data_IF_446034863362
#
_entry.id   IF_446034863362
#
_cell.length_a   1.000
_cell.length_b   1.000
_cell.length_c   1.000
_cell.angle_alpha   90.00
_cell.angle_beta   90.00
_cell.angle_gamma   90.00
#
_symmetry.space_group_name_H-M   'P 1'
#
loop_
_entity.id
_entity.type
_entity.pdbx_description
1 polymer ?
#
# COMPACT_ATOMS: atom_id res chain seq x y z
N UNK A 1 -38.94 -27.63 -24.12
CA UNK A 1 -39.77 -28.10 -23.46
C UNK A 1 -38.72 -28.85 -22.55
N UNK A 2 -38.68 -28.57 -21.03
CA UNK A 2 -37.96 -29.24 -19.75
C UNK A 2 -38.09 -30.60 -19.54
N UNK A 3 -37.18 -31.43 -19.35
CA UNK A 3 -37.70 -32.68 -18.51
C UNK A 3 -36.12 -32.75 -18.35
N UNK A 4 -34.96 -32.35 -16.91
CA UNK A 4 -35.42 -32.96 -16.15
C UNK A 4 -35.36 -34.62 -15.89
N UNK A 5 -34.19 -35.32 -15.85
CA UNK A 5 -34.17 -36.51 -14.76
C UNK A 5 -32.95 -37.17 -14.25
N UNK A 6 -32.85 -37.35 -13.27
CA UNK A 6 -32.05 -38.53 -12.45
C UNK A 6 -30.72 -39.44 -12.82
N UNK A 7 -29.82 -39.55 -12.33
CA UNK A 7 -29.35 -39.48 -10.85
C UNK A 7 -29.52 -41.33 -10.71
N UNK A 8 -27.87 -41.86 -10.25
CA UNK A 8 -27.57 -42.60 -9.47
C UNK A 8 -26.92 -44.01 -10.25
N UNK A 9 -25.91 -44.05 -10.24
CA UNK A 9 -25.15 -45.44 -9.74
C UNK A 9 -25.22 -46.37 -9.94
N UNK A 10 -23.98 -47.12 -10.36
CA UNK A 10 -23.13 -48.32 -10.03
C UNK A 10 -22.00 -48.51 -10.41
N UNK A 11 -21.16 -48.46 -9.48
CA UNK A 11 -20.37 -49.86 -9.28
C UNK A 11 -19.08 -50.67 -10.24
N UNK A 12 -18.28 -50.48 -9.71
CA UNK A 12 -17.22 -51.62 -10.04
C UNK A 12 -15.86 -51.05 -9.91
N UNK A 13 -15.12 -52.04 -8.39
CA UNK A 13 -14.13 -51.85 -8.22
C UNK A 13 -12.99 -52.73 -9.08
N UNK A 14 -11.42 -51.99 -8.75
CA UNK A 14 -10.51 -52.95 -8.46
C UNK A 14 -9.27 -52.39 -8.14
N UNK A 15 -9.01 -53.09 -7.18
CA UNK A 15 -7.53 -52.66 -6.24
C UNK A 15 -6.04 -52.54 -6.79
N UNK A 16 -5.36 -51.68 -6.65
CA UNK A 16 -4.01 -51.98 -6.70
C UNK A 16 -2.90 -51.09 -5.78
N UNK A 17 -2.07 -51.71 -4.72
CA UNK A 17 -1.35 -51.72 -4.00
C UNK A 17 0.19 -51.22 -4.44
N UNK A 18 0.42 -50.17 -4.19
CA UNK A 18 1.49 -50.02 -4.20
C UNK A 18 2.85 -49.11 -3.23
N UNK A 19 2.72 -49.41 -1.90
CA UNK A 19 4.19 -49.56 -1.27
C UNK A 19 4.99 -48.02 -1.01
N UNK A 20 5.28 -47.63 0.54
CA UNK A 20 5.33 -46.97 1.46
C UNK A 20 6.97 -46.11 0.50
N UNK A 21 7.05 -44.79 0.99
CA UNK A 21 8.53 -44.54 1.41
C UNK A 21 8.12 -43.34 2.85
N UNK A 22 8.61 -43.56 3.57
CA UNK A 22 8.69 -42.66 4.65
C UNK A 22 10.84 -42.42 4.89
N UNK A 23 11.03 -40.81 4.33
CA UNK A 23 12.17 -40.14 5.31
C UNK A 23 12.12 -39.50 6.36
N UNK A 24 12.48 -39.95 7.41
CA UNK A 24 12.89 -39.31 8.54
C UNK A 24 14.53 -38.74 8.72
N UNK A 25 14.93 -37.59 8.35
CA UNK A 25 15.92 -36.97 8.44
C UNK A 25 15.98 -35.91 9.57
N UNK A 26 16.34 -36.55 10.90
CA UNK A 26 16.51 -35.65 12.07
C UNK A 26 18.18 -34.52 11.61
N UNK A 27 17.96 -33.56 12.72
CA UNK A 27 19.36 -32.87 12.96
C UNK A 27 19.49 -31.12 12.96
N UNK A 28 18.52 -30.68 13.47
CA UNK A 28 19.71 -29.67 14.40
C UNK A 28 18.36 -28.78 15.16
N UNK A 29 18.16 -28.93 16.68
CA UNK A 29 19.89 -28.84 17.69
C UNK A 29 19.98 -27.75 17.89
N UNK A 30 19.08 -27.15 18.96
CA UNK A 30 19.37 -25.72 19.51
C UNK A 30 18.30 -24.85 20.14
N UNK A 31 17.59 -25.21 21.33
CA UNK A 31 16.85 -23.98 21.94
C UNK A 31 17.29 -22.80 22.30
N UNK A 32 17.15 -22.45 22.34
CA UNK A 32 17.37 -20.93 21.88
C UNK A 32 16.41 -19.58 21.42
N UNK A 33 15.39 -19.80 22.66
CA UNK A 33 14.24 -18.21 22.55
C UNK A 33 15.56 -16.78 21.56
N UNK A 34 15.28 -16.57 20.58
CA UNK A 34 15.84 -15.33 19.90
C UNK A 34 14.86 -14.68 19.23
N UNK A 35 14.47 -13.59 19.57
CA UNK A 35 13.42 -12.71 19.19
C UNK A 35 13.50 -12.42 17.64
N UNK A 36 12.48 -12.73 17.00
CA UNK A 36 11.94 -12.47 15.62
C UNK A 36 11.69 -10.91 15.73
N UNK A 37 13.08 -10.39 15.57
CA UNK A 37 13.25 -9.15 14.66
C UNK A 37 13.09 -9.94 13.21
N UNK A 38 11.70 -9.01 12.87
CA UNK A 38 11.54 -9.04 11.41
C UNK A 38 12.61 -8.52 10.77
N UNK A 39 13.56 -8.55 10.22
CA UNK A 39 14.29 -7.54 9.07
C UNK A 39 13.79 -7.67 8.16
N UNK A 40 13.11 -6.64 7.90
CA UNK A 40 12.24 -6.20 6.43
C UNK A 40 13.82 -6.67 5.14
N UNK A 41 13.73 -7.89 4.65
CA UNK A 41 15.05 -7.91 3.38
C UNK A 41 14.43 -6.97 2.93
N UNK A 42 15.37 -5.80 2.71
CA UNK A 42 15.42 -4.78 1.18
C UNK A 42 16.36 -5.51 -0.10
N UNK A 43 14.56 -5.57 -0.54
CA UNK A 43 15.11 -6.11 -2.07
C UNK A 43 15.93 -5.21 -3.11
N UNK A 44 16.94 -5.90 -3.22
CA UNK A 44 18.18 -5.10 -4.28
C UNK A 44 17.83 -5.13 -5.68
N UNK A 45 16.55 -4.85 -5.72
CA UNK A 45 16.05 -4.87 -7.12
C UNK A 45 15.51 -3.51 -7.58
N UNK A 46 14.88 -3.23 -8.79
CA UNK A 46 14.14 -1.87 -9.37
C UNK A 46 13.17 -1.72 -8.48
N UNK A 47 12.92 -0.34 -7.99
CA UNK A 47 11.72 -0.15 -6.94
C UNK A 47 10.66 0.46 -7.91
N UNK A 48 9.21 -0.30 -8.28
CA UNK A 48 8.70 0.35 -8.79
C UNK A 48 6.95 1.10 -7.92
N UNK A 49 6.47 1.91 -8.22
CA UNK A 49 6.01 2.83 -6.96
C UNK A 49 4.43 3.30 -7.83
N UNK A 50 3.29 2.75 -7.30
CA UNK A 50 2.30 3.03 -7.72
C UNK A 50 1.94 4.95 -7.17
N UNK A 51 1.71 5.64 -7.90
CA UNK A 51 1.34 7.03 -7.42
C UNK A 51 -0.29 7.59 -7.70
N UNK A 52 -1.20 7.68 -6.79
CA UNK A 52 -2.59 7.72 -7.67
C UNK A 52 -2.42 9.70 -6.72
N UNK A 53 -2.82 9.89 -8.14
CA UNK A 53 -2.82 11.93 -7.98
C UNK A 53 -4.25 12.39 -8.55
N UNK A 54 -4.45 13.48 -8.93
CA UNK A 54 -5.59 14.13 -9.75
C UNK A 54 -5.10 15.59 -10.15
N UNK A 55 -3.65 16.07 -9.74
CA UNK A 55 -2.82 17.61 -9.91
C UNK A 55 -2.77 17.50 -11.36
N UNK A 56 -2.94 18.33 -12.07
CA UNK A 56 -2.48 18.79 -13.40
C UNK A 56 -0.65 19.11 -13.65
N UNK A 57 -0.45 18.21 -14.40
CA UNK A 57 1.31 18.37 -14.43
C UNK A 57 2.26 17.81 -13.72
N UNK A 58 1.27 16.90 -12.71
CA UNK A 58 2.19 15.81 -11.37
C UNK A 58 3.36 15.16 -12.26
N UNK A 59 2.78 14.43 -13.29
CA UNK A 59 3.50 13.53 -14.34
C UNK A 59 4.93 14.66 -14.66
N UNK A 60 5.18 15.58 -15.02
CA UNK A 60 6.55 16.41 -15.10
C UNK A 60 7.04 16.18 -13.94
N UNK A 61 6.76 16.14 -12.68
CA UNK A 61 7.92 16.03 -11.74
C UNK A 61 8.00 14.67 -11.10
N UNK A 62 7.25 13.62 -11.40
CA UNK A 62 7.56 12.72 -11.56
C UNK A 62 8.25 12.15 -12.67
N UNK A 63 8.04 12.45 -13.85
CA UNK A 63 9.81 12.16 -14.80
C UNK A 63 10.65 12.88 -14.44
N UNK A 64 11.01 13.84 -14.21
CA UNK A 64 11.90 14.33 -13.26
C UNK A 64 12.21 13.58 -12.59
N UNK A 65 11.67 13.07 -11.23
CA UNK A 65 12.26 12.29 -10.29
C UNK A 65 12.51 10.70 -10.95
N UNK A 66 11.96 10.28 -11.80
CA UNK A 66 12.45 9.03 -12.49
C UNK A 66 13.88 9.00 -12.92
N UNK A 67 14.22 10.47 -13.71
CA UNK A 67 15.50 10.25 -14.67
C UNK A 67 16.38 10.71 -13.68
N UNK A 68 16.07 11.50 -12.59
CA UNK A 68 17.32 11.29 -11.38
C UNK A 68 17.38 10.35 -10.64
N UNK A 69 16.21 9.69 -10.53
CA UNK A 69 16.21 8.27 -9.74
C UNK A 69 16.60 6.55 -10.74
N UNK A 70 17.40 6.25 -11.03
CA UNK A 70 17.20 5.13 -12.44
C UNK A 70 16.79 4.11 -11.56
N UNK A 71 16.83 3.65 -10.26
CA UNK A 71 16.38 2.21 -9.34
C UNK A 71 15.51 2.59 -9.11
N UNK A 72 14.49 3.44 -9.43
CA UNK A 72 13.24 3.84 -8.53
C UNK A 72 12.37 4.56 -9.68
N UNK A 73 11.35 3.65 -10.37
CA UNK A 73 10.37 4.02 -10.99
C UNK A 73 8.93 4.69 -10.22
N UNK A 74 8.46 5.55 -10.40
CA UNK A 74 7.30 6.10 -9.81
C UNK A 74 6.02 6.18 -10.95
N UNK A 75 5.25 5.75 -11.00
CA UNK A 75 4.11 5.71 -11.79
C UNK A 75 2.76 6.52 -11.69
N UNK A 76 2.09 7.05 -12.11
CA UNK A 76 1.31 8.02 -11.87
C UNK A 76 -0.26 7.78 -12.16
N UNK A 77 -1.41 7.70 -12.11
CA UNK A 77 -2.65 7.29 -12.22
C UNK A 77 -3.44 8.34 -11.69
N UNK A 78 -4.51 8.80 -12.51
CA UNK A 78 -5.39 9.33 -11.82
C UNK A 78 -6.26 8.60 -11.67
N UNK A 79 -7.41 8.37 -10.55
CA UNK A 79 -8.18 8.11 -10.74
C UNK A 79 -9.69 8.36 -10.35
N UNK A 80 -10.01 9.39 -10.22
CA UNK A 80 -10.54 10.49 -10.16
C UNK A 80 -9.70 12.12 -9.16
N UNK A 81 -11.03 12.62 -8.28
CA UNK A 81 -10.43 14.02 -7.89
C UNK A 81 -11.71 13.67 -6.38
N UNK A 82 -10.71 14.01 -5.36
CA UNK A 82 -12.10 14.03 -4.20
C UNK A 82 -12.75 13.02 -3.52
N UNK A 83 -14.13 12.85 -3.29
CA UNK A 83 -14.21 11.77 -2.77
C UNK A 83 -14.37 10.67 -3.55
N UNK A 84 -14.27 11.13 -5.40
CA UNK A 84 -14.14 9.44 -6.39
C UNK A 84 -12.73 9.01 -5.61
N UNK A 85 -11.65 9.54 -5.37
CA UNK A 85 -10.55 8.55 -5.33
C UNK A 85 -10.65 8.18 -4.06
N UNK A 86 -11.00 8.85 -3.07
CA UNK A 86 -11.35 8.36 -1.45
C UNK A 86 -11.86 6.99 -1.81
N UNK A 87 -13.14 6.97 -2.40
CA UNK A 87 -13.53 5.76 -2.61
C UNK A 87 -13.33 4.54 -2.73
N UNK A 88 -11.88 5.14 -4.00
CA UNK A 88 -11.53 4.00 -4.48
C UNK A 88 -10.08 3.72 -3.72
N UNK A 89 -9.64 4.72 -3.05
CA UNK A 89 -8.51 4.23 -1.86
C UNK A 89 -8.83 3.17 -0.73
N UNK A 90 -10.30 3.63 0.09
CA UNK A 90 -10.89 2.72 0.83
C UNK A 90 -11.41 1.41 0.23
N UNK A 91 -11.83 1.15 -0.87
CA UNK A 91 -12.23 -0.24 -1.19
C UNK A 91 -10.90 -0.49 -1.41
N UNK A 92 -9.71 0.42 -2.28
CA UNK A 92 -7.89 -0.98 -2.33
C UNK A 92 -7.42 -1.06 -1.13
N UNK A 93 -7.44 -0.34 -0.20
CA UNK A 93 -6.91 -0.58 1.07
C UNK A 93 -7.83 -1.92 1.95
N UNK A 94 -9.60 -1.95 1.70
CA UNK A 94 -9.78 -3.20 2.51
C UNK A 94 -9.85 -4.33 1.65
N UNK A 95 -8.94 -4.40 0.29
CA UNK A 95 -8.66 -5.05 -0.45
C UNK A 95 -7.17 -5.72 -0.49
N UNK A 96 -6.43 -4.65 0.52
CA UNK A 96 -4.96 -4.68 0.60
C UNK A 96 -4.11 -4.98 -0.81
N UNK A 97 -5.23 -3.90 -1.72
CA UNK A 97 -4.34 -3.58 -3.16
C UNK A 97 -4.06 -2.17 -3.48
N UNK A 98 -4.15 -1.16 -1.98
CA UNK A 98 -3.60 0.12 -1.97
C UNK A 98 -2.63 0.90 -3.25
N UNK A 99 -2.50 1.80 -3.26
CA UNK A 99 -1.29 2.52 -4.35
C UNK A 99 -0.72 2.61 -3.01
N UNK A 100 1.14 2.67 -3.78
CA UNK A 100 2.55 2.93 -2.94
C UNK A 100 1.97 4.51 -2.11
N UNK A 101 1.66 5.56 -3.01
CA UNK A 101 1.47 7.22 -2.81
C UNK A 101 -0.27 7.19 -3.30
N UNK A 102 -0.77 7.86 -2.14
CA UNK A 102 -1.97 8.08 -2.57
C UNK A 102 -2.25 9.95 -2.10
N UNK A 103 -3.10 10.91 -3.46
CA UNK A 103 -3.24 12.19 -3.06
C UNK A 103 -4.57 12.05 -2.00
N UNK A 104 -4.36 13.07 -1.07
CA UNK A 104 -5.46 12.97 0.17
C UNK A 104 -5.59 14.76 0.35
N UNK A 105 -6.88 15.41 0.68
CA UNK A 105 -7.06 16.16 1.03
C UNK A 105 -6.81 16.64 2.90
N UNK A 106 -6.52 17.70 3.40
CA UNK A 106 -6.21 17.61 4.63
C UNK A 106 -6.90 17.16 5.55
N UNK A 107 -8.11 17.85 5.15
CA UNK A 107 -9.43 17.49 6.09
C UNK A 107 -9.60 15.88 6.02
N UNK A 108 -9.36 14.99 5.02
CA UNK A 108 -10.05 13.13 4.92
C UNK A 108 -8.39 13.00 5.90
N UNK A 109 -7.24 12.88 6.15
CA UNK A 109 -5.88 12.46 6.52
C UNK A 109 -6.40 11.90 7.81
N UNK A 110 -6.74 12.40 8.77
CA UNK A 110 -7.33 11.95 10.29
C UNK A 110 -8.04 10.27 9.44
N UNK A 111 -9.22 10.43 9.19
CA UNK A 111 -9.79 9.38 9.05
C UNK A 111 -9.57 8.24 8.02
N UNK A 112 -8.44 8.25 7.23
CA UNK A 112 -7.48 7.72 6.97
C UNK A 112 -6.55 7.00 7.88
N UNK A 113 -6.23 7.86 8.78
CA UNK A 113 -5.24 7.48 9.54
C UNK A 113 -5.95 6.42 10.01
N UNK A 114 -7.28 6.24 10.61
CA UNK A 114 -7.76 5.09 11.35
C UNK A 114 -8.15 3.97 10.84
N UNK A 115 -7.75 3.74 9.34
CA UNK A 115 -7.19 2.81 8.20
C UNK A 115 -6.33 2.01 9.06
N UNK A 116 -5.51 2.15 9.78
CA UNK A 116 -4.31 1.77 10.00
C UNK A 116 -3.25 1.49 8.74
N UNK A 117 -3.42 1.74 7.37
CA UNK A 117 -2.66 1.98 5.95
C UNK A 117 -1.65 2.69 6.25
N UNK A 118 -1.75 3.92 6.76
CA UNK A 118 -0.75 5.28 6.50
C UNK A 118 0.37 4.76 7.70
N UNK A 119 1.52 4.81 6.94
CA UNK A 119 3.21 5.04 7.65
C UNK A 119 2.93 6.07 8.13
N UNK A 120 3.90 6.29 9.56
CA UNK A 120 4.41 6.96 10.11
C UNK A 120 5.80 7.42 9.52
N UNK A 121 5.51 8.47 8.97
CA UNK A 121 7.48 9.04 7.78
C UNK A 121 8.21 9.74 8.87
N UNK A 122 7.50 10.07 9.92
CA UNK A 122 8.74 10.45 10.92
C UNK A 122 9.68 9.78 11.51
N UNK A 123 9.31 8.12 11.35
CA UNK A 123 10.64 7.36 11.52
C UNK A 123 11.87 7.07 10.11
N UNK A 124 11.23 7.74 8.78
CA UNK A 124 12.24 7.53 8.40
C UNK A 124 12.34 8.97 7.78
N UNK A 125 12.45 10.18 8.70
CA UNK A 125 13.29 11.98 8.35
C UNK A 125 12.44 12.60 8.34
N UNK A 126 11.07 12.45 7.94
CA UNK A 126 9.91 13.21 7.29
C UNK A 126 9.92 14.72 7.68
N UNK A 127 10.12 14.62 9.27
CA UNK A 127 9.90 15.75 10.74
C UNK A 127 11.62 16.61 10.10
N UNK A 128 12.42 16.41 9.09
CA UNK A 128 13.51 17.31 9.19
C UNK A 128 12.94 18.37 7.82
N UNK A 129 12.38 18.18 7.10
CA UNK A 129 11.72 18.95 6.12
C UNK A 129 10.16 20.13 6.71
N UNK A 130 10.02 19.88 8.03
CA UNK A 130 8.86 20.98 8.69
C UNK A 130 9.15 22.01 8.15
N UNK A 131 10.69 22.55 8.73
CA UNK A 131 10.58 24.24 8.71
C UNK A 131 10.37 25.36 7.12
N UNK A 132 10.49 23.98 5.91
CA UNK A 132 10.29 24.69 4.70
C UNK A 132 8.85 23.99 4.51
N UNK A 133 7.64 24.23 5.36
CA UNK A 133 6.54 24.26 4.50
C UNK A 133 5.69 25.24 5.54
N UNK A 134 4.97 25.89 5.44
CA UNK A 134 3.82 26.82 6.25
C UNK A 134 3.20 25.93 7.30
N UNK A 135 3.45 26.91 8.53
CA UNK A 135 3.24 25.89 9.89
C UNK A 135 1.59 25.61 9.75
N UNK A 136 0.96 26.15 9.38
CA UNK A 136 -0.81 25.62 9.12
C UNK A 136 -0.91 23.91 8.16
N UNK A 137 0.04 23.80 7.35
CA UNK A 137 -0.34 22.96 6.31
C UNK A 137 0.52 21.79 7.26
N UNK A 138 1.77 21.94 7.52
CA UNK A 138 2.24 21.06 8.67
C UNK A 138 1.70 20.69 9.98
N UNK A 139 0.86 21.01 10.40
CA UNK A 139 -0.02 20.88 11.55
C UNK A 139 -1.34 20.47 10.93
N UNK A 140 -1.49 20.04 9.90
CA UNK A 140 -2.84 18.87 9.15
C UNK A 140 -1.94 18.00 8.93
N UNK A 141 -0.80 17.79 8.79
CA UNK A 141 -0.31 16.23 7.96
C UNK A 141 0.12 15.55 9.46
N UNK A 142 0.21 16.32 10.85
CA UNK A 142 1.00 15.60 12.18
C UNK A 142 -0.18 15.20 13.26
N UNK A 143 -0.01 14.09 14.16
CA UNK A 143 -0.70 13.80 14.72
C UNK A 143 0.39 13.42 15.35
N UNK A 144 0.36 14.81 16.97
CA UNK A 144 1.60 14.13 17.76
C UNK A 144 3.12 14.67 17.01
N UNK A 145 3.93 13.62 17.42
CA UNK A 145 5.19 13.62 16.71
C UNK A 145 5.18 12.89 15.48
N UNK A 146 3.91 12.51 15.30
CA UNK A 146 4.28 11.43 14.11
C UNK A 146 3.66 12.18 12.98
N UNK A 147 4.36 12.04 11.46
CA UNK A 147 3.93 12.57 10.17
C UNK A 147 3.25 11.61 9.41
N UNK A 148 2.31 11.90 8.97
CA UNK A 148 1.62 11.31 7.79
C UNK A 148 1.18 11.11 6.30
N UNK A 149 1.54 12.66 6.15
CA UNK A 149 2.01 12.96 4.87
C UNK A 149 2.51 14.22 4.49
N UNK A 150 2.97 14.64 3.56
CA UNK A 150 4.19 15.44 3.25
C UNK A 150 2.90 16.62 1.73
N UNK A 151 2.97 17.72 2.75
CA UNK A 151 1.99 18.80 2.12
C UNK A 151 2.51 19.06 0.69
N UNK A 152 1.60 18.99 0.10
CA UNK A 152 1.93 19.50 -1.10
C UNK A 152 1.38 20.93 -1.84
N UNK A 153 0.50 21.46 -1.66
CA UNK A 153 -0.31 22.90 -2.27
C UNK A 153 -0.92 23.44 -0.72
N UNK A 154 -1.44 24.50 -0.84
CA UNK A 154 -1.86 25.66 -0.10
C UNK A 154 -2.76 26.34 -0.75
N UNK A 155 -4.13 26.29 -0.14
CA UNK A 155 -5.57 26.95 -0.88
C UNK A 155 -6.30 27.81 0.29
N UNK A 156 -5.57 29.01 0.31
CA UNK A 156 -6.17 29.89 1.32
C UNK A 156 -7.17 30.59 0.40
N UNK A 157 -8.64 30.67 1.35
CA UNK A 157 -9.88 31.08 0.96
C UNK A 157 -9.33 32.90 0.31
N UNK A 158 -9.48 32.88 -0.75
CA UNK A 158 -9.82 34.40 -1.41
C UNK A 158 -11.60 34.86 -1.66
N UNK A 159 -11.50 36.16 -1.30
CA UNK A 159 -13.47 36.35 -2.10
C UNK A 159 -12.55 36.95 -3.93
N UNK A 160 -13.62 36.43 -4.96
CA UNK A 160 -13.60 37.00 -6.28
C UNK A 160 -14.86 37.75 -6.40
N UNK A 161 -14.73 38.80 -6.79
CA UNK A 161 -16.10 39.43 -7.15
C UNK A 161 -15.75 40.48 -8.74
#
# INVERSE_FOLDING_TARGET
MQTLTSGLASKLAIASIMLLVLVPLAACGGDTSSSSSGSSSTSSGPVNLSFWSWVPGIDKSVAAFNKSHPNTHVSVTNVGAGPVEYDKLYTAIKANNEPDLGQVEYQLLPTFETTGSLIDMSKYGASSFKDQFVPWTWSQVTIGDAVYAIPEDTGPMAMFY
#
